data_IF_789427116350
#
_entry.id   IF_789427116350
#
_cell.length_a   1.000
_cell.length_b   1.000
_cell.length_c   1.000
_cell.angle_alpha   90.00
_cell.angle_beta   90.00
_cell.angle_gamma   90.00
#
_symmetry.space_group_name_H-M   'P 1'
#
loop_
_entity.id
_entity.type
_entity.pdbx_description
1 polymer ?
#
# COMPACT_ATOMS: atom_id res chain seq x y z
N UNK A 1 33.81 3.46 25.63
CA UNK A 1 32.71 3.42 24.91
C UNK A 1 32.87 3.99 23.53
N UNK A 2 32.73 3.01 22.80
CA UNK A 2 32.70 3.75 21.04
C UNK A 2 31.25 3.99 21.39
N UNK A 3 30.30 5.55 20.69
CA UNK A 3 29.10 6.12 20.27
C UNK A 3 28.47 4.88 19.10
N UNK A 4 27.68 4.25 19.73
CA UNK A 4 26.33 3.57 18.52
C UNK A 4 26.66 4.34 17.17
N UNK A 5 26.93 4.03 16.17
CA UNK A 5 26.80 4.42 15.01
C UNK A 5 25.06 5.36 14.67
N UNK A 6 24.83 6.11 14.53
CA UNK A 6 23.72 6.84 14.20
C UNK A 6 22.63 6.19 13.18
N UNK A 7 21.52 6.12 13.72
CA UNK A 7 20.70 5.34 12.83
C UNK A 7 20.41 5.79 11.39
N UNK A 8 19.00 5.63 10.58
CA UNK A 8 18.72 6.19 9.23
C UNK A 8 17.85 7.04 9.55
N UNK A 9 17.42 6.53 10.72
CA UNK A 9 16.50 7.29 11.28
C UNK A 9 17.27 8.94 12.03
N UNK A 10 17.97 8.91 12.57
CA UNK A 10 18.92 10.01 12.85
C UNK A 10 19.17 10.72 11.69
N UNK A 11 19.71 10.14 10.75
CA UNK A 11 20.09 10.99 9.34
C UNK A 11 19.03 11.68 8.95
N UNK A 12 17.95 11.17 8.57
CA UNK A 12 16.85 11.81 8.16
C UNK A 12 16.35 12.60 9.08
N UNK A 13 16.11 12.61 10.61
CA UNK A 13 15.37 13.76 11.15
C UNK A 13 13.99 13.36 11.20
N UNK A 14 13.23 13.19 12.38
CA UNK A 14 11.92 13.10 12.48
C UNK A 14 11.11 14.26 11.76
N UNK A 15 11.50 15.35 11.99
CA UNK A 15 10.91 16.46 11.10
C UNK A 15 10.32 15.89 9.72
N UNK A 16 11.45 15.95 9.13
CA UNK A 16 11.95 15.44 7.57
C UNK A 16 10.40 14.29 6.68
N UNK A 17 10.73 13.30 7.90
CA UNK A 17 10.45 12.10 7.29
C UNK A 17 9.08 12.39 7.75
N UNK A 18 8.45 13.11 8.86
CA UNK A 18 6.93 13.65 9.05
C UNK A 18 6.44 14.50 7.96
N UNK A 19 7.42 15.69 7.53
CA UNK A 19 6.93 16.22 6.19
C UNK A 19 6.78 15.80 5.02
N UNK A 20 7.85 14.74 4.96
CA UNK A 20 7.46 13.57 3.79
C UNK A 20 6.70 13.05 3.59
N UNK A 21 5.84 12.15 5.01
CA UNK A 21 4.54 11.34 4.97
C UNK A 21 3.48 12.36 4.74
N UNK A 22 3.63 13.48 5.16
CA UNK A 22 2.33 14.81 4.96
C UNK A 22 2.26 14.71 3.49
N UNK A 23 3.21 15.07 2.67
CA UNK A 23 3.25 15.50 1.05
C UNK A 23 2.96 13.83 0.55
N UNK A 24 3.21 12.45 0.93
CA UNK A 24 2.40 11.38 0.59
C UNK A 24 1.09 11.49 0.34
N UNK A 25 0.53 11.51 1.72
CA UNK A 25 -1.27 11.71 1.78
C UNK A 25 -1.44 12.52 1.26
N UNK A 26 -0.83 13.92 1.23
CA UNK A 26 -1.97 14.59 0.05
C UNK A 26 -2.11 14.18 -1.06
N UNK A 27 -0.53 13.45 -1.55
CA UNK A 27 -0.97 12.63 -3.29
C UNK A 27 -1.57 11.50 -3.34
N UNK A 28 -1.38 10.93 -1.97
CA UNK A 28 -2.46 9.84 -2.19
C UNK A 28 -4.12 9.81 -2.10
N UNK A 29 -4.12 10.85 -1.49
CA UNK A 29 -5.56 11.18 -0.82
C UNK A 29 -6.11 11.93 -2.52
N UNK A 30 -5.36 12.63 -3.31
CA UNK A 30 -6.01 13.30 -4.77
C UNK A 30 -5.26 12.30 -5.75
N UNK A 31 -5.18 11.07 -5.61
CA UNK A 31 -4.46 10.17 -6.88
C UNK A 31 -5.88 9.52 -7.16
N UNK A 32 -6.12 9.83 -8.36
CA UNK A 32 -7.21 9.15 -9.51
C UNK A 32 -7.38 7.45 -8.87
N UNK A 33 -5.83 6.47 -9.30
CA UNK A 33 -6.36 5.22 -8.78
C UNK A 33 -6.48 4.38 -7.86
N UNK A 34 -5.85 5.35 -6.25
CA UNK A 34 -5.84 4.73 -5.25
C UNK A 34 -6.49 5.87 -3.78
N UNK A 35 -7.03 6.89 -4.22
CA UNK A 35 -7.83 7.79 -3.57
C UNK A 35 -9.14 7.71 -2.81
N UNK A 36 -9.81 7.22 -3.82
CA UNK A 36 -11.06 6.47 -3.32
C UNK A 36 -11.56 5.34 -2.62
N UNK A 37 -9.68 4.64 -2.04
CA UNK A 37 -10.03 4.05 -0.97
C UNK A 37 -9.41 4.16 0.51
N UNK A 38 -9.34 6.25 0.74
CA UNK A 38 -9.36 6.62 1.37
C UNK A 38 -10.40 7.93 1.73
N UNK A 39 -11.57 7.68 1.39
CA UNK A 39 -12.41 8.13 1.61
C UNK A 39 -13.25 8.13 2.90
N UNK A 40 -13.56 9.44 3.54
CA UNK A 40 -13.95 8.85 5.14
C UNK A 40 -12.28 8.44 6.00
N UNK A 41 -11.42 8.56 5.48
CA UNK A 41 -10.48 8.01 6.20
C UNK A 41 -10.04 9.42 7.13
N UNK A 42 -9.66 9.35 8.24
CA UNK A 42 -8.87 10.34 9.24
C UNK A 42 -7.23 10.15 8.53
N UNK A 43 -7.26 11.26 7.64
CA UNK A 43 -5.75 11.83 7.10
C UNK A 43 -4.85 11.95 8.46
N UNK A 44 -5.06 12.63 9.46
CA UNK A 44 -3.90 13.12 10.54
C UNK A 44 -3.50 11.16 11.24
N UNK A 45 -5.13 10.91 11.44
CA UNK A 45 -3.88 9.57 12.02
C UNK A 45 -3.57 8.60 10.93
N UNK A 46 -3.68 8.50 10.07
CA UNK A 46 -3.13 8.08 9.08
C UNK A 46 -1.15 8.30 8.68
N UNK A 47 -0.95 9.77 8.85
CA UNK A 47 0.12 10.28 8.61
C UNK A 47 0.63 9.84 10.29
N UNK A 48 0.20 9.76 11.08
CA UNK A 48 0.42 9.51 12.52
C UNK A 48 1.58 7.59 12.31
N UNK A 49 0.46 6.51 11.97
CA UNK A 49 0.30 5.46 11.91
C UNK A 49 1.65 5.33 11.23
N UNK A 50 1.82 6.10 9.71
CA UNK A 50 2.21 5.76 8.84
C UNK A 50 4.42 6.07 9.20
N UNK A 51 4.01 7.12 9.87
CA UNK A 51 5.61 7.91 10.04
C UNK A 51 6.19 6.64 11.45
N UNK A 52 4.79 6.58 11.92
CA UNK A 52 5.94 5.40 13.39
C UNK A 52 6.60 4.20 12.65
N UNK A 53 5.46 3.76 11.83
CA UNK A 53 5.87 2.64 11.09
C UNK A 53 7.44 2.77 10.22
N UNK A 54 7.59 3.91 9.90
CA UNK A 54 8.82 4.24 8.85
C UNK A 54 9.77 4.57 9.81
N UNK A 55 9.43 5.34 10.75
CA UNK A 55 10.44 5.51 11.79
C UNK A 55 11.22 4.21 12.24
N UNK A 56 10.12 3.07 12.53
CA UNK A 56 10.80 2.21 13.40
C UNK A 56 11.70 1.31 12.26
N UNK A 57 11.55 1.32 10.96
CA UNK A 57 11.73 0.51 9.86
C UNK A 57 13.27 1.38 9.52
N UNK A 58 13.42 2.46 10.00
CA UNK A 58 14.71 2.99 10.07
C UNK A 58 15.15 2.84 11.01
N UNK A 59 15.17 2.53 11.87
CA UNK A 59 15.79 2.13 13.22
C UNK A 59 15.39 2.99 14.40
N UNK A 60 14.23 4.01 13.94
CA UNK A 60 14.05 4.76 15.32
C UNK A 60 13.56 3.97 16.32
N UNK A 61 13.52 4.79 17.95
CA UNK A 61 13.03 4.04 18.55
C UNK A 61 11.65 4.77 18.94
N UNK A 62 11.03 4.27 17.61
CA UNK A 62 9.62 4.34 18.05
C UNK A 62 9.29 3.10 17.89
N UNK A 63 7.68 3.26 18.80
CA UNK A 63 6.47 2.09 18.69
C UNK A 63 5.67 2.32 17.52
N UNK A 64 5.26 1.41 16.85
CA UNK A 64 4.21 1.21 15.99
C UNK A 64 2.85 0.86 16.92
N UNK A 65 2.31 1.59 16.89
CA UNK A 65 1.00 1.99 17.51
C UNK A 65 -0.55 1.51 17.01
N UNK A 66 -0.39 1.29 15.97
CA UNK A 66 -1.24 1.02 14.75
C UNK A 66 -1.82 -0.28 14.84
N UNK A 67 -2.97 -0.58 14.29
CA UNK A 67 -3.67 -2.62 13.99
C UNK A 67 -2.30 -2.82 13.11
N UNK A 68 -2.26 -4.50 13.73
CA UNK A 68 -1.88 -4.84 12.86
C UNK A 68 -2.16 -5.04 11.37
N UNK A 69 -1.13 -5.16 10.06
CA UNK A 69 -1.84 -4.45 8.88
C UNK A 69 -2.52 -5.32 7.87
N UNK A 70 -2.37 -6.60 8.53
CA UNK A 70 -3.59 -7.93 7.75
C UNK A 70 -4.86 -7.51 8.27
N UNK A 71 -5.17 -7.20 9.52
CA UNK A 71 -6.79 -6.40 10.23
C UNK A 71 -6.96 -4.89 9.49
N UNK A 72 -6.04 -4.29 9.83
CA UNK A 72 -6.42 -3.18 9.57
C UNK A 72 -6.76 -2.98 7.76
N UNK A 73 -6.18 -3.71 6.79
CA UNK A 73 -7.06 -3.76 5.41
C UNK A 73 -7.54 -5.12 4.91
N UNK A 74 -8.10 -5.83 6.00
CA UNK A 74 -8.56 -6.91 5.62
C UNK A 74 -10.17 -6.60 4.69
N UNK A 75 -10.75 -5.45 5.07
CA UNK A 75 -11.86 -5.27 4.67
C UNK A 75 -11.88 -4.12 3.47
N UNK A 76 -10.68 -3.77 2.72
CA UNK A 76 -10.31 -3.29 1.63
C UNK A 76 -10.06 -3.80 0.47
N UNK A 77 -10.79 -4.02 -0.63
CA UNK A 77 -10.76 -4.77 -2.13
C UNK A 77 -9.01 -3.91 -2.19
N UNK A 78 -8.28 -4.22 -2.25
CA UNK A 78 -6.60 -3.94 -2.46
C UNK A 78 -6.27 -4.87 -3.71
N UNK A 79 -5.64 -4.28 -5.14
CA UNK A 79 -5.58 -4.90 -5.85
C UNK A 79 -4.25 -4.85 -5.85
N UNK A 80 -3.24 -5.72 -6.30
CA UNK A 80 -1.40 -5.57 -6.73
C UNK A 80 -1.08 -4.11 -7.16
N UNK A 81 -1.99 -3.63 -8.15
CA UNK A 81 -1.81 -2.27 -9.04
C UNK A 81 -2.34 -1.41 -8.02
N UNK A 82 -2.97 -1.14 -7.25
CA UNK A 82 -2.99 -0.42 -6.00
C UNK A 82 -1.59 -0.04 -5.15
N UNK A 83 -1.15 -1.89 -4.85
CA UNK A 83 -0.05 -1.33 -3.67
C UNK A 83 0.84 -0.76 -4.35
N UNK A 84 1.14 -0.70 -5.85
CA UNK A 84 2.49 -0.79 -6.09
C UNK A 84 2.13 0.41 -6.58
N UNK A 85 0.72 1.53 -7.06
CA UNK A 85 0.49 2.71 -7.40
C UNK A 85 1.44 3.73 -5.92
N UNK A 86 0.51 2.73 -4.31
CA UNK A 86 1.03 3.78 -3.23
C UNK A 86 2.56 3.83 -3.07
N UNK A 87 3.34 2.53 -3.63
CA UNK A 87 4.64 2.16 -3.44
C UNK A 87 5.56 3.20 -4.23
N UNK A 88 4.71 3.74 -5.38
CA UNK A 88 5.41 5.01 -6.36
C UNK A 88 5.07 6.07 -5.95
N UNK A 89 4.06 6.58 -5.12
CA UNK A 89 3.77 8.39 -4.70
C UNK A 89 4.53 8.10 -3.61
N UNK A 90 4.68 6.82 -2.62
CA UNK A 90 6.34 6.89 -1.57
C UNK A 90 7.18 7.04 -2.51
N UNK A 91 7.99 6.65 -3.22
CA UNK A 91 9.29 6.46 -3.81
C UNK A 91 9.16 8.34 -4.23
N UNK A 92 8.12 8.86 -4.45
CA UNK A 92 8.38 9.78 -5.30
C UNK A 92 8.72 11.12 -4.14
N UNK A 93 7.61 11.15 -3.19
CA UNK A 93 7.35 11.92 -1.92
C UNK A 93 9.02 11.66 -0.92
N UNK A 94 9.59 10.56 -1.34
CA UNK A 94 10.87 10.37 -0.18
C UNK A 94 12.25 11.26 -1.47
N UNK A 95 12.08 11.20 -3.06
CA UNK A 95 13.03 11.87 -3.81
C UNK A 95 12.86 13.40 -3.36
N UNK A 96 11.31 13.85 -3.67
CA UNK A 96 11.18 14.75 -3.35
C UNK A 96 11.35 15.98 -1.82
N UNK A 97 11.50 14.91 -1.06
CA UNK A 97 11.77 15.67 0.09
C UNK A 97 13.56 14.94 1.04
N UNK A 98 14.40 14.59 -0.44
CA UNK A 98 15.94 14.19 -0.36
C UNK A 98 16.03 13.59 0.51
N UNK A 99 15.61 12.24 1.03
CA UNK A 99 15.77 11.66 1.74
C UNK A 99 17.09 10.86 1.31
N UNK A 100 18.14 10.14 2.30
CA UNK A 100 19.41 9.77 2.09
C UNK A 100 19.21 8.19 0.99
N UNK A 101 19.52 8.48 -0.25
CA UNK A 101 19.44 7.33 -1.05
C UNK A 101 19.32 5.67 -0.24
N UNK A 102 20.25 5.86 1.30
CA UNK A 102 19.98 4.17 1.94
C UNK A 102 18.72 4.62 2.47
N UNK A 103 18.18 5.31 3.34
CA UNK A 103 16.89 5.19 3.98
C UNK A 103 15.87 5.18 2.97
N UNK A 104 16.11 5.76 1.27
CA UNK A 104 14.82 5.24 0.31
C UNK A 104 14.70 3.69 -0.07
N UNK A 105 16.30 3.27 -0.15
CA UNK A 105 16.27 2.10 -0.01
C UNK A 105 15.40 0.82 1.12
N UNK A 106 16.04 1.57 2.38
CA UNK A 106 15.44 0.50 3.29
C UNK A 106 14.02 0.43 3.33
N UNK A 107 13.45 2.32 2.78
CA UNK A 107 11.77 2.01 3.46
C UNK A 107 10.86 1.10 1.89
N UNK A 108 11.65 1.18 0.91
CA UNK A 108 10.85 0.60 -0.17
C UNK A 108 11.15 -0.79 -0.05
N UNK A 109 11.99 -1.62 0.57
CA UNK A 109 12.39 -2.69 0.54
C UNK A 109 11.44 -3.36 1.98
N UNK A 110 11.78 -2.60 2.76
CA UNK A 110 10.40 -3.03 4.12
C UNK A 110 9.00 -2.90 3.75
N UNK A 111 8.78 -1.57 2.88
CA UNK A 111 6.65 -1.55 2.41
C UNK A 111 6.76 -3.20 1.47
N UNK A 112 7.34 -3.61 0.45
CA UNK A 112 7.25 -4.43 -0.44
C UNK A 112 7.29 -5.55 0.45
N UNK A 113 7.84 -5.97 1.46
CA UNK A 113 7.83 -7.37 2.14
C UNK A 113 6.76 -7.20 3.15
N UNK A 114 6.22 -6.17 3.46
CA UNK A 114 4.93 -5.85 4.00
C UNK A 114 3.52 -6.52 3.26
N UNK A 115 3.65 -6.53 1.51
CA UNK A 115 2.44 -6.61 0.49
C UNK A 115 1.69 -7.49 0.59
N UNK A 116 2.12 -8.82 1.08
CA UNK A 116 1.39 -9.92 1.28
C UNK A 116 0.45 -9.68 2.85
N UNK A 117 0.69 -8.35 3.59
CA UNK A 117 -0.06 -8.02 4.13
C UNK A 117 -1.58 -7.83 4.45
N UNK A 118 -1.30 -6.75 2.58
CA UNK A 118 -2.07 -5.64 2.65
C UNK A 118 -2.78 -6.25 1.68
N UNK A 119 -2.19 -6.65 0.33
CA UNK A 119 -3.21 -7.87 -0.72
C UNK A 119 -2.82 -9.43 -0.81
N UNK A 120 -3.67 -9.74 -1.38
CA UNK A 120 -3.96 -10.83 -1.57
C UNK A 120 -3.03 -11.06 -2.54
N UNK A 121 -2.49 -10.24 -3.49
CA UNK A 121 -1.99 -10.25 -5.09
C UNK A 121 -0.28 -10.54 -4.63
N UNK A 122 0.29 -11.30 -4.61
CA UNK A 122 1.71 -11.40 -3.36
C UNK A 122 3.38 -10.76 -4.69
N UNK A 123 2.73 -10.74 -6.25
CA UNK A 123 3.41 -10.28 -6.90
C UNK A 123 3.27 -9.42 -8.17
N UNK A 124 2.00 -8.75 -8.09
CA UNK A 124 1.60 -8.06 -9.22
C UNK A 124 1.80 -8.41 -10.38
N UNK A 125 2.04 -9.71 -10.56
CA UNK A 125 2.13 -10.01 -11.98
C UNK A 125 0.86 -10.49 -12.71
N UNK A 126 0.42 -10.09 -13.88
CA UNK A 126 -0.66 -10.47 -15.18
C UNK A 126 -0.43 -11.74 -15.22
N UNK A 127 -1.08 -12.76 -14.24
CA UNK A 127 -0.79 -14.29 -14.64
C UNK A 127 -2.43 -14.15 -15.53
N UNK A 128 -1.95 -14.77 -16.91
CA UNK A 128 -3.13 -15.11 -17.84
C UNK A 128 -3.39 -16.24 -17.95
N UNK A 129 -2.69 -17.24 -17.06
CA UNK A 129 -3.36 -18.67 -16.79
C UNK A 129 -4.35 -18.74 -15.85
N UNK A 130 -4.52 -17.67 -14.86
CA UNK A 130 -5.18 -17.84 -13.86
C UNK A 130 -6.80 -17.30 -13.95
N UNK A 131 -6.98 -16.88 -15.61
CA UNK A 131 -8.78 -16.52 -16.26
C UNK A 131 -8.76 -17.63 -16.97
N UNK A 132 -8.37 -18.44 -17.22
CA UNK A 132 -8.74 -20.19 -17.84
C UNK A 132 -9.76 -20.61 -16.94
N UNK A 133 -9.70 -20.50 -15.46
CA UNK A 133 -10.94 -21.20 -14.54
C UNK A 133 -12.16 -20.44 -14.17
N UNK A 134 -12.35 -19.34 -14.76
CA UNK A 134 -13.14 -18.96 -14.24
C UNK A 134 -14.78 -18.99 -15.25
N UNK A 135 -14.44 -19.94 -16.22
CA UNK A 135 -15.61 -19.72 -17.19
C UNK A 135 -16.39 -21.06 -17.46
N UNK A 136 -16.67 -21.87 -16.69
CA UNK A 136 -18.10 -22.92 -17.07
C UNK A 136 -18.67 -21.95 -16.63
N UNK A 137 -19.25 -20.56 -17.40
CA UNK A 137 -20.83 -20.17 -17.54
C UNK A 137 -21.08 -21.45 -18.00
N UNK A 138 -21.97 -22.24 -16.86
CA UNK A 138 -23.57 -23.09 -17.44
C UNK A 138 -24.76 -22.40 -18.39
N UNK A 139 -24.52 -22.42 -19.34
CA UNK A 139 -25.58 -22.36 -20.56
C UNK A 139 -27.24 -22.22 -19.59
N UNK A 140 -27.92 -21.09 -20.00
CA UNK A 140 -29.36 -21.41 -19.10
C UNK A 140 -30.19 -22.39 -19.24
N UNK A 141 -30.60 -22.84 -18.67
CA UNK A 141 -31.49 -23.71 -18.67
C UNK A 141 -32.60 -23.50 -19.39
N UNK A 142 -33.02 -23.64 -20.52
CA UNK A 142 -34.14 -24.30 -20.93
C UNK A 142 -35.25 -23.04 -21.60
N UNK A 143 -34.94 -22.37 -22.33
CA UNK A 143 -36.08 -22.41 -23.49
C UNK A 143 -36.81 -23.07 -24.52
N UNK A 144 -37.73 -23.82 -24.03
CA UNK A 144 -38.68 -24.80 -24.90
C UNK A 144 -39.79 -24.48 -24.40
N UNK A 145 -40.60 -24.48 -25.80
CA UNK A 145 -41.89 -23.90 -26.47
C UNK A 145 -42.99 -22.70 -26.07
N UNK A 146 -43.05 -21.85 -26.85
CA UNK A 146 -44.10 -20.97 -27.24
C UNK A 146 -44.07 -21.04 -29.01
N UNK A 147 -44.94 -22.06 -29.62
CA UNK A 147 -46.05 -22.52 -29.80
C UNK A 147 -46.60 -22.06 -31.27
N UNK A 148 -46.88 -23.94 -32.06
CA UNK A 148 -47.13 -23.62 -32.98
C UNK A 148 -48.56 -23.16 -33.61
N UNK A 149 -48.90 -22.36 -33.96
CA UNK A 149 -50.60 -21.89 -34.77
C UNK A 149 -50.73 -21.12 -35.97
N UNK A 150 -50.62 -22.00 -36.88
CA UNK A 150 -51.40 -21.93 -38.53
C UNK A 150 -51.20 -20.82 -38.90
#
# INVERSE_FOLDING_TARGET
MTAAEPSLFDQVGAARLRAMVADFYERVFADVMIGFLFVGKDRAHLIEREWELAARMLGGDVAYAGRPLREAHRRSPILGGHFDRRLELWRQAMVDHDLPPAAQEVLLRHNRALRAQVTADPTSDCNHTQTANATEIAAPIGLTTLGRRR
#
